data_IF_040874788927
#
_entry.id   IF_040874788927
#
_cell.length_a   1.000
_cell.length_b   1.000
_cell.length_c   1.000
_cell.angle_alpha   90.00
_cell.angle_beta   90.00
_cell.angle_gamma   90.00
#
_symmetry.space_group_name_H-M   'P 1'
#
loop_
_entity.id
_entity.type
_entity.pdbx_description
1 polymer ?
#
# COMPACT_ATOMS: atom_id res chain seq x y z
N UNK A 1 4.77 14.10 8.12
CA UNK A 1 3.65 14.89 7.81
C UNK A 1 2.54 15.56 8.28
N UNK A 2 2.24 14.53 9.60
CA UNK A 2 0.71 14.55 10.13
C UNK A 2 1.04 15.48 11.45
N UNK A 3 2.12 15.19 12.32
CA UNK A 3 2.61 16.35 13.15
C UNK A 3 2.50 17.70 12.56
N UNK A 4 3.08 17.91 11.13
CA UNK A 4 3.21 19.75 10.61
C UNK A 4 1.91 19.85 10.26
N UNK A 5 0.66 18.80 9.70
CA UNK A 5 -0.42 19.82 9.55
C UNK A 5 -1.26 19.75 10.61
N UNK A 6 -0.99 18.82 12.09
CA UNK A 6 -1.94 19.31 13.30
C UNK A 6 -1.62 20.34 13.97
N UNK A 7 0.19 20.91 14.56
CA UNK A 7 0.44 21.12 15.34
C UNK A 7 1.22 22.57 14.60
N UNK A 8 1.72 22.69 13.50
CA UNK A 8 2.85 23.54 13.27
C UNK A 8 1.88 24.07 11.86
N UNK A 9 0.99 23.79 11.18
CA UNK A 9 0.04 24.06 10.31
C UNK A 9 -1.32 24.02 10.33
N UNK A 10 -1.77 24.39 11.40
CA UNK A 10 -3.56 23.80 11.60
C UNK A 10 -4.12 24.69 11.25
N UNK A 11 -4.91 24.04 10.30
CA UNK A 11 -6.07 25.09 9.21
C UNK A 11 -5.52 25.81 8.24
N UNK A 12 -4.45 25.67 7.88
CA UNK A 12 -3.86 26.04 6.48
C UNK A 12 -4.05 25.08 5.42
N UNK A 13 -4.98 25.66 4.49
CA UNK A 13 -5.81 25.11 3.36
C UNK A 13 -4.67 25.20 2.33
N UNK A 14 -3.83 25.86 2.03
CA UNK A 14 -3.03 26.13 0.89
C UNK A 14 -2.07 24.55 1.03
N UNK A 15 -1.68 24.33 2.98
CA UNK A 15 -1.10 23.04 2.96
C UNK A 15 -2.13 22.11 2.99
N UNK A 16 -2.82 21.94 3.42
CA UNK A 16 -4.09 20.66 3.20
C UNK A 16 -3.98 20.51 1.51
N UNK A 17 -4.34 21.16 0.49
CA UNK A 17 -4.04 20.72 -0.69
C UNK A 17 -2.84 20.32 -1.21
N UNK A 18 -1.59 21.32 -0.93
CA UNK A 18 -0.59 20.79 -1.31
C UNK A 18 -0.47 19.32 -1.07
N UNK A 19 -0.60 18.80 0.23
CA UNK A 19 -0.26 17.41 0.57
C UNK A 19 -1.60 16.36 -0.17
N UNK A 20 -2.93 16.54 -0.15
CA UNK A 20 -3.54 16.42 -1.39
C UNK A 20 -3.13 16.10 -2.51
N UNK A 21 -2.48 16.84 -2.98
CA UNK A 21 -1.99 16.78 -4.53
C UNK A 21 -0.53 15.94 -4.65
N UNK A 22 -0.10 16.08 -3.27
CA UNK A 22 1.14 14.78 -3.52
C UNK A 22 0.67 13.18 -2.83
N UNK A 23 -0.87 13.81 -2.03
CA UNK A 23 -1.31 12.04 -2.15
C UNK A 23 -1.87 11.54 -3.23
N UNK A 24 -2.23 12.32 -3.99
CA UNK A 24 -2.82 11.74 -5.49
C UNK A 24 -1.88 11.17 -6.10
N UNK A 25 -0.83 12.32 -6.58
CA UNK A 25 0.33 11.57 -7.28
C UNK A 25 1.26 10.24 -6.96
N UNK A 26 1.56 10.04 -5.61
CA UNK A 26 1.87 8.71 -4.83
C UNK A 26 0.70 8.15 -4.93
N UNK A 27 -0.06 7.92 -4.51
CA UNK A 27 -1.31 7.14 -4.67
C UNK A 27 -1.21 6.56 -6.12
N UNK A 28 -1.58 7.00 -7.28
CA UNK A 28 -1.27 6.79 -8.52
C UNK A 28 -0.36 5.99 -9.11
N UNK A 29 0.45 6.51 -9.16
CA UNK A 29 2.34 5.80 -9.22
C UNK A 29 2.54 5.00 -8.56
N UNK A 30 2.21 4.76 -7.42
CA UNK A 30 2.34 3.61 -6.66
C UNK A 30 2.01 2.50 -7.02
N UNK A 31 0.46 2.62 -7.36
CA UNK A 31 -0.53 1.87 -7.94
C UNK A 31 -0.34 1.28 -9.41
N UNK A 32 0.49 1.94 -10.25
CA UNK A 32 0.41 1.96 -11.64
C UNK A 32 1.94 1.32 -11.42
N UNK A 33 2.90 1.62 -10.43
CA UNK A 33 4.36 1.06 -10.81
C UNK A 33 4.20 -0.55 -10.63
N UNK A 34 3.52 -0.84 -9.48
CA UNK A 34 3.06 -2.39 -8.74
C UNK A 34 2.25 -3.10 -10.03
N UNK A 35 1.72 -2.69 -10.37
CA UNK A 35 1.03 -3.65 -11.57
C UNK A 35 2.43 -3.73 -13.13
N UNK A 36 3.22 -3.02 -13.31
CA UNK A 36 3.79 -3.30 -14.14
C UNK A 36 5.18 -4.08 -13.71
N UNK A 37 5.30 -4.27 -12.40
CA UNK A 37 6.40 -4.96 -11.96
C UNK A 37 6.24 -5.92 -12.03
N UNK A 38 7.40 -6.74 -12.03
CA UNK A 38 7.27 -8.69 -11.77
C UNK A 38 8.37 -9.07 -10.74
N UNK A 39 9.04 -8.26 -9.85
CA UNK A 39 9.39 -8.90 -8.52
C UNK A 39 8.84 -8.42 -7.59
N UNK A 40 8.27 -9.48 -6.94
CA UNK A 40 7.46 -9.24 -5.91
C UNK A 40 7.88 -8.18 -4.45
N UNK A 41 9.44 -8.38 -4.05
CA UNK A 41 9.58 -7.03 -2.74
C UNK A 41 9.11 -5.34 -3.52
N UNK A 42 9.79 -5.78 -5.34
CA UNK A 42 9.44 -3.88 -5.77
C UNK A 42 7.98 -3.74 -5.88
N UNK A 43 7.29 -5.04 -6.58
CA UNK A 43 5.56 -4.82 -6.14
C UNK A 43 5.50 -4.15 -4.87
N UNK A 44 5.24 -5.40 -3.91
CA UNK A 44 5.23 -4.93 -2.27
C UNK A 44 5.57 -3.33 -1.82
N UNK A 45 6.80 -2.83 -2.09
CA UNK A 45 7.64 -1.43 -2.09
C UNK A 45 6.74 -0.67 -3.00
N UNK A 46 5.85 -0.74 -4.01
CA UNK A 46 5.02 0.19 -4.79
C UNK A 46 3.69 0.26 -3.95
N UNK A 47 3.50 -0.75 -4.01
CA UNK A 47 2.33 -0.74 -2.93
C UNK A 47 2.34 -0.21 -1.39
N UNK A 48 3.45 -0.12 -0.57
CA UNK A 48 3.89 1.21 0.29
C UNK A 48 3.52 2.65 -0.30
N UNK A 49 4.22 2.80 -1.28
CA UNK A 49 3.63 4.06 -1.84
C UNK A 49 2.61 4.55 -2.37
N UNK A 50 2.11 3.80 -3.47
CA UNK A 50 0.47 3.70 -3.07
C UNK A 50 -0.30 4.39 -2.07
N UNK A 51 -0.12 3.24 -0.63
CA UNK A 51 -0.94 3.19 0.42
C UNK A 51 -0.69 4.38 1.28
N UNK A 52 0.81 4.99 1.34
CA UNK A 52 1.26 6.18 1.68
C UNK A 52 0.67 7.40 1.02
N UNK A 53 0.12 7.35 0.11
CA UNK A 53 -0.55 8.54 -0.86
C UNK A 53 -2.06 8.17 -0.11
N UNK A 54 -2.53 7.22 0.14
CA UNK A 54 -3.82 7.20 0.67
C UNK A 54 -4.15 7.70 1.97
N UNK A 55 -3.39 7.43 2.73
CA UNK A 55 -2.83 8.06 4.13
C UNK A 55 -2.83 9.57 3.99
N UNK A 56 -2.11 10.40 3.37
CA UNK A 56 -1.75 11.89 2.50
C UNK A 56 -3.17 12.37 2.34
N UNK A 57 -3.82 11.67 1.36
CA UNK A 57 -5.30 11.93 1.34
C UNK A 57 -6.00 11.70 2.60
N UNK A 58 -6.28 10.84 3.76
CA UNK A 58 -6.46 11.46 5.04
C UNK A 58 -6.12 12.35 5.60
N UNK A 59 -4.72 12.44 5.64
CA UNK A 59 -4.38 14.13 6.35
C UNK A 59 -4.54 15.46 5.85
N UNK A 60 -4.78 15.20 4.70
CA UNK A 60 -5.02 16.26 3.90
C UNK A 60 -6.64 16.40 4.10
N UNK A 61 -7.56 15.66 3.94
CA UNK A 61 -8.84 15.87 4.65
C UNK A 61 -9.10 16.68 5.92
N UNK A 62 -8.06 16.06 6.91
CA UNK A 62 -7.92 16.83 8.16
C UNK A 62 -7.93 18.37 8.33
N UNK A 63 -7.36 19.35 7.12
CA UNK A 63 -7.23 20.56 7.31
C UNK A 63 -8.21 21.08 6.23
N UNK A 64 -8.96 20.62 5.00
CA UNK A 64 -9.70 20.85 4.16
C UNK A 64 -11.07 20.86 5.03
N UNK A 65 -11.54 19.68 5.69
CA UNK A 65 -12.78 19.79 6.19
C UNK A 65 -13.01 20.39 7.79
N UNK A 66 -12.09 21.08 8.01
CA UNK A 66 -11.87 21.76 9.69
C UNK A 66 -12.65 21.05 10.43
N UNK A 67 -13.96 21.68 11.04
CA UNK A 67 -14.39 21.17 12.30
C UNK A 67 -15.40 20.05 12.00
N UNK A 68 -15.43 19.42 10.69
CA UNK A 68 -16.38 18.18 9.95
C UNK A 68 -15.26 16.91 9.95
N UNK A 69 -13.62 16.80 10.37
CA UNK A 69 -12.83 16.07 9.76
C UNK A 69 -12.97 14.70 10.82
N UNK A 70 -13.83 14.46 11.09
CA UNK A 70 -14.21 13.15 12.24
C UNK A 70 -13.98 11.89 11.40
N UNK A 71 -14.35 12.14 10.07
CA UNK A 71 -14.16 10.72 9.64
C UNK A 71 -12.72 10.68 8.85
N UNK A 72 -12.32 11.74 8.70
CA UNK A 72 -10.77 11.94 8.24
C UNK A 72 -9.66 11.67 9.44
N UNK A 73 -9.96 11.68 10.48
CA UNK A 73 -8.99 11.35 11.69
C UNK A 73 -9.56 10.35 12.42
N UNK A 74 -10.31 9.31 12.09
CA UNK A 74 -10.76 8.36 12.46
C UNK A 74 -9.84 7.38 11.25
N UNK A 75 -10.64 7.74 10.27
CA UNK A 75 -9.60 6.87 8.71
C UNK A 75 -8.48 6.99 8.82
N UNK A 76 -7.76 8.01 8.67
CA UNK A 76 -6.53 8.09 8.47
C UNK A 76 -5.23 7.31 9.68
N UNK A 77 -5.54 7.07 10.90
CA UNK A 77 -5.44 6.42 11.88
C UNK A 77 -5.10 4.79 11.78
N UNK A 78 -6.88 4.47 11.94
CA UNK A 78 -6.76 3.07 11.08
C UNK A 78 -6.36 2.90 9.97
N UNK A 79 -6.10 3.86 8.88
CA UNK A 79 -5.31 3.24 7.49
C UNK A 79 -3.85 3.04 8.03
N UNK A 80 -3.13 4.12 9.24
CA UNK A 80 -1.96 3.66 9.36
C UNK A 80 -1.67 2.88 9.46
N UNK A 81 -2.67 1.54 11.09
CA UNK A 81 -2.74 0.94 11.54
C UNK A 81 -2.88 -0.16 10.59
N UNK A 82 -3.57 0.07 9.88
CA UNK A 82 -3.98 -1.00 8.51
C UNK A 82 -2.73 -1.34 7.42
N UNK A 83 -2.50 -0.21 7.43
CA UNK A 83 -0.62 -0.15 6.48
C UNK A 83 0.29 -1.04 6.93
N UNK A 84 0.39 -0.61 8.72
CA UNK A 84 1.45 -0.99 8.81
C UNK A 84 1.48 -2.73 9.69
N UNK A 85 0.22 -3.57 9.80
CA UNK A 85 0.10 -4.81 9.70
C UNK A 85 -0.06 -6.12 8.71
N UNK A 86 -0.47 -4.82 7.58
CA UNK A 86 -0.60 -5.49 6.41
C UNK A 86 0.65 -5.53 5.49
N UNK A 87 1.42 -4.84 6.07
CA UNK A 87 2.70 -4.55 5.40
C UNK A 87 3.41 -5.35 5.84
N UNK A 88 3.92 -5.51 7.10
CA UNK A 88 3.88 -6.81 7.98
C UNK A 88 3.97 -8.05 7.60
N UNK A 89 2.72 -8.45 7.74
CA UNK A 89 1.87 -9.71 6.98
C UNK A 89 2.73 -9.82 5.21
N UNK A 90 2.44 -8.59 4.42
CA UNK A 90 3.07 -9.04 3.42
C UNK A 90 4.73 -9.58 2.73
N UNK A 91 4.90 -8.47 3.91
CA UNK A 91 6.60 -9.02 3.49
C UNK A 91 7.26 -9.69 4.12
N UNK A 92 6.37 -10.38 5.39
CA UNK A 92 6.71 -11.75 6.01
C UNK A 92 6.49 -12.91 4.89
N UNK A 93 5.36 -12.68 4.72
CA UNK A 93 5.27 -13.64 3.18
C UNK A 93 6.38 -13.88 2.01
N UNK A 94 6.80 -12.57 1.89
CA UNK A 94 7.78 -12.18 0.71
C UNK A 94 9.21 -13.13 1.22
N UNK A 95 9.40 -13.02 2.45
CA UNK A 95 10.60 -13.53 3.63
C UNK A 95 10.27 -14.96 3.12
N UNK A 96 9.00 -15.43 4.04
CA UNK A 96 9.01 -17.24 3.26
C UNK A 96 9.27 -17.46 1.94
N UNK A 97 8.84 -16.49 0.97
CA UNK A 97 9.08 -17.37 -0.23
C UNK A 97 10.71 -17.37 -0.68
N UNK A 98 11.37 -15.78 -0.50
CA UNK A 98 12.81 -15.93 -0.36
C UNK A 98 13.17 -16.74 0.28
N UNK A 99 12.93 -17.10 1.74
CA UNK A 99 13.66 -18.51 1.92
C UNK A 99 13.95 -19.29 1.63
N UNK A 100 12.61 -19.93 0.96
CA UNK A 100 12.69 -21.04 0.30
C UNK A 100 12.77 -21.45 -1.25
N UNK A 101 12.57 -20.10 -1.82
CA UNK A 101 13.03 -20.38 -3.56
C UNK A 101 14.28 -19.51 -4.10
N UNK A 102 15.15 -18.86 -2.74
CA UNK A 102 15.97 -17.60 -3.34
C UNK A 102 15.93 -16.86 -4.52
N UNK A 103 14.55 -16.61 -4.97
CA UNK A 103 13.93 -15.84 -5.79
C UNK A 103 12.71 -15.13 -4.95
N UNK A 104 12.62 -13.74 -5.99
CA UNK A 104 11.49 -12.89 -5.75
C UNK A 104 10.81 -12.59 -7.44
N UNK A 105 11.16 -13.28 -8.16
CA UNK A 105 10.85 -12.95 -9.63
C UNK A 105 8.93 -13.67 -9.78
N UNK A 106 8.45 -13.15 -10.09
CA UNK A 106 6.78 -13.72 -10.25
C UNK A 106 6.77 -14.81 -11.10
N UNK A 107 7.49 -15.10 -12.08
CA UNK A 107 7.90 -16.33 -12.71
C UNK A 107 8.64 -17.32 -12.09
N UNK A 108 9.32 -16.68 -11.56
CA UNK A 108 9.77 -18.27 -10.49
C UNK A 108 9.69 -18.52 -9.51
N UNK A 109 8.79 -17.77 -8.99
CA UNK A 109 7.95 -18.69 -8.14
C UNK A 109 6.63 -18.95 -7.63
N UNK A 110 6.46 -18.94 -9.46
CA UNK A 110 4.88 -19.44 -9.81
C UNK A 110 5.03 -20.95 -9.02
N UNK A 111 3.52 -20.89 -8.54
CA UNK A 111 3.14 -22.21 -7.86
C UNK A 111 3.62 -22.14 -6.69
N UNK A 112 4.51 -21.85 -5.93
CA UNK A 112 5.19 -21.91 -4.30
C UNK A 112 4.10 -22.02 -3.57
N UNK A 113 2.67 -21.44 -3.73
CA UNK A 113 2.14 -21.51 -2.14
C UNK A 113 0.85 -22.79 -2.83
N UNK A 114 1.15 -23.32 -4.12
CA UNK A 114 0.21 -24.58 -4.07
C UNK A 114 0.57 -25.48 -3.24
N UNK A 115 -1.04 -26.15 -2.49
CA UNK A 115 -1.03 -27.02 -1.55
C UNK A 115 -0.64 -26.52 -0.37
N UNK A 116 -0.53 -25.24 -0.13
CA UNK A 116 -0.24 -24.58 1.63
C UNK A 116 -1.36 -23.50 1.74
N UNK A 117 -1.99 -24.47 2.63
CA UNK A 117 -3.57 -23.86 2.75
C UNK A 117 -3.46 -22.68 3.90
N UNK A 118 -2.44 -22.71 5.06
CA UNK A 118 -2.02 -22.01 6.30
C UNK A 118 -1.70 -20.74 5.07
N UNK A 119 -0.53 -20.85 4.15
CA UNK A 119 0.06 -19.92 3.94
C UNK A 119 -0.71 -19.29 2.69
N UNK A 120 -1.67 -19.53 2.33
CA UNK A 120 -2.57 -19.05 1.40
C UNK A 120 -3.62 -18.68 2.16
N UNK A 121 -4.58 -18.75 3.12
CA UNK A 121 -5.27 -18.27 4.15
C UNK A 121 -4.00 -16.82 4.86
N UNK A 122 -3.27 -16.94 5.14
CA UNK A 122 -2.06 -15.43 5.61
C UNK A 122 -2.15 -14.62 4.84
N UNK A 123 -1.89 -15.28 3.40
CA UNK A 123 -1.67 -14.01 2.29
C UNK A 123 -2.87 -13.62 1.95
N UNK A 124 -3.93 -14.21 1.82
CA UNK A 124 -5.31 -14.16 2.03
C UNK A 124 -5.83 -12.85 2.69
N UNK A 125 -5.51 -12.78 4.36
CA UNK A 125 -5.82 -12.26 5.05
C UNK A 125 -5.17 -10.76 4.94
N UNK A 126 -3.89 -10.56 4.69
CA UNK A 126 -3.11 -9.47 4.28
C UNK A 126 -3.76 -8.60 2.68
N UNK A 127 -4.09 -9.33 1.99
CA UNK A 127 -4.47 -9.23 0.33
C UNK A 127 -5.96 -8.10 -0.14
N UNK A 128 -6.43 -9.27 1.02
CA UNK A 128 -8.37 -8.64 1.21
C UNK A 128 -8.24 -7.44 2.15
N UNK A 129 -7.22 -7.59 3.48
CA UNK A 129 -7.19 -5.79 3.71
C UNK A 129 -6.66 -5.11 2.92
N UNK A 130 -5.72 -5.37 2.46
CA UNK A 130 -5.26 -3.97 1.48
C UNK A 130 -5.93 -3.91 0.52
N UNK A 131 -6.83 -4.39 -0.62
CA UNK A 131 -7.90 -4.29 -1.31
C UNK A 131 -8.85 -3.72 -0.65
N UNK A 132 -9.48 -3.43 0.53
CA UNK A 132 -10.40 -2.88 1.30
C UNK A 132 -11.63 -3.84 1.40
N UNK A 133 -11.65 -5.16 1.14
CA UNK A 133 -12.28 -6.13 1.55
C UNK A 133 -13.73 -6.19 2.27
N UNK A 134 -14.82 -5.71 2.61
CA UNK A 134 -15.38 -6.22 3.82
C UNK A 134 -15.26 -6.87 4.86
N UNK A 135 -15.35 -7.03 6.14
CA UNK A 135 -14.78 -8.04 7.41
C UNK A 135 -13.22 -7.58 7.36
N UNK A 136 -12.78 -6.79 6.83
CA UNK A 136 -11.47 -6.50 7.49
C UNK A 136 -11.04 -4.91 7.76
N UNK A 137 -9.99 -4.82 8.37
CA UNK A 137 -9.73 -3.53 8.55
C UNK A 137 -9.37 -2.53 7.50
N UNK A 138 -8.71 -2.84 6.50
CA UNK A 138 -8.62 -2.15 5.31
C UNK A 138 -9.97 -1.11 4.73
N UNK A 139 -11.10 -2.50 4.69
CA UNK A 139 -12.25 -1.87 4.45
C UNK A 139 -12.77 -0.65 5.11
N UNK A 140 -13.04 -0.96 6.35
CA UNK A 140 -13.24 0.70 7.70
C UNK A 140 -12.14 1.45 7.21
N UNK A 141 -11.51 1.41 7.03
CA UNK A 141 -10.41 2.62 7.10
C UNK A 141 -10.31 3.28 5.84
N UNK A 142 -10.55 2.47 4.42
CA UNK A 142 -10.81 3.16 3.58
C UNK A 142 -12.23 3.76 3.47
N UNK A 143 -13.19 2.91 4.04
CA UNK A 143 -14.88 3.68 3.46
C UNK A 143 -14.51 5.15 4.73
N UNK A 144 -13.80 5.34 5.35
CA UNK A 144 -13.83 6.29 6.36
C UNK A 144 -12.99 7.62 5.40
N UNK A 145 -12.12 7.05 5.13
CA UNK A 145 -11.23 8.55 4.34
C UNK A 145 -11.69 8.73 3.01
N UNK A 146 -12.28 7.43 2.01
CA UNK A 146 -13.59 7.78 0.92
C UNK A 146 -14.89 8.47 1.42
N UNK A 147 -15.26 8.81 2.46
CA UNK A 147 -16.75 9.39 2.85
C UNK A 147 -16.00 10.55 3.13
N UNK A 148 -14.82 10.79 3.99
CA UNK A 148 -14.46 12.59 4.36
C UNK A 148 -14.21 13.11 2.97
N UNK A 149 -13.42 12.35 1.90
CA UNK A 149 -13.59 13.20 0.66
C UNK A 149 -15.08 13.21 -0.05
N UNK A 150 -15.75 12.40 0.20
CA UNK A 150 -17.00 12.76 -0.40
C UNK A 150 -17.94 13.90 0.05
N UNK A 151 -17.67 13.56 1.60
CA UNK A 151 -17.68 14.97 2.00
C UNK A 151 -17.70 16.30 2.04
N UNK A 152 -16.30 16.34 1.47
CA UNK A 152 -15.45 17.52 0.96
C UNK A 152 -15.53 17.39 -0.10
N UNK A 153 -16.22 17.09 -1.15
CA UNK A 153 -16.76 16.97 -2.44
C UNK A 153 -18.26 17.40 -2.94
N UNK A 154 -19.34 17.39 -1.57
CA UNK A 154 -20.49 17.96 -1.31
C UNK A 154 -20.66 19.44 -0.43
N UNK A 155 -19.51 19.60 0.27
CA UNK A 155 -19.59 20.79 1.04
C UNK A 155 -19.16 21.77 0.08
N UNK A 156 -17.82 21.58 -0.99
CA UNK A 156 -17.59 22.33 -1.94
C UNK A 156 -18.29 22.31 -2.80
N UNK A 157 -18.73 21.63 -3.56
CA UNK A 157 -19.18 21.44 -4.88
C UNK A 157 -18.24 21.42 -6.15
N UNK A 158 -16.88 20.99 -5.36
CA UNK A 158 -15.64 21.45 -6.29
C UNK A 158 -15.62 19.89 -7.26
N UNK A 159 -15.57 20.37 -8.57
CA UNK A 159 -15.13 19.23 -9.91
C UNK A 159 -13.72 18.62 -9.19
N UNK A 160 -12.79 19.31 -8.76
CA UNK A 160 -11.42 18.52 -8.45
C UNK A 160 -11.65 17.89 -7.61
N UNK A 161 -12.49 17.91 -6.20
CA UNK A 161 -12.02 17.03 -4.92
C UNK A 161 -13.08 15.73 -5.88
N UNK A 162 -14.40 15.99 -6.52
CA UNK A 162 -14.91 14.24 -7.44
C UNK A 162 -13.86 14.15 -7.82
N UNK A 163 -12.94 14.54 -8.84
CA UNK A 163 -11.52 13.84 -9.36
C UNK A 163 -11.00 13.11 -8.77
N UNK A 164 -10.95 14.01 -7.64
CA UNK A 164 -10.01 13.14 -6.75
C UNK A 164 -10.70 11.47 -5.80
N UNK A 165 -11.76 12.10 -5.74
CA UNK A 165 -12.66 10.93 -5.37
C UNK A 165 -12.72 9.60 -6.70
N UNK A 166 -12.49 9.53 -7.91
CA UNK A 166 -12.10 8.91 -9.11
C UNK A 166 -11.24 8.65 -8.89
N UNK A 167 -9.87 9.36 -8.77
CA UNK A 167 -8.41 8.72 -8.33
C UNK A 167 -8.69 7.62 -6.79
N UNK A 168 -9.25 8.48 -6.52
CA UNK A 168 -8.96 7.04 -5.15
C UNK A 168 -9.57 5.55 -5.53
N UNK A 169 -10.78 5.71 -6.01
CA UNK A 169 -11.40 4.42 -6.55
C UNK A 169 -10.09 3.94 -7.96
N UNK A 170 -9.83 4.26 -8.35
CA UNK A 170 -8.91 3.79 -9.52
C UNK A 170 -8.17 3.15 -8.70
N UNK A 171 -7.46 3.69 -7.95
CA UNK A 171 -6.08 3.58 -7.63
C UNK A 171 -6.27 2.13 -5.83
N UNK A 172 -7.55 1.99 -5.79
CA UNK A 172 -8.33 0.96 -4.90
C UNK A 172 -8.59 -0.49 -6.17
N UNK A 173 -9.00 0.04 -7.37
CA UNK A 173 -8.92 -0.83 -8.15
C UNK A 173 -7.77 -1.41 -8.54
N UNK A 174 -6.56 -0.65 -8.87
CA UNK A 174 -5.31 -1.29 -9.09
C UNK A 174 -4.71 -2.03 -8.03
N UNK A 175 -5.18 -1.18 -7.03
CA UNK A 175 -4.83 -2.41 -5.76
C UNK A 175 -5.06 -4.11 -5.81
N UNK A 176 -6.04 -4.26 -6.02
CA UNK A 176 -6.85 -5.12 -6.57
C UNK A 176 -6.13 -6.05 -7.70
N UNK A 177 -5.83 -5.08 -9.03
CA UNK A 177 -5.33 -5.83 -10.14
C UNK A 177 -3.87 -6.65 -9.89
N UNK A 178 -3.37 -5.53 -9.20
CA UNK A 178 -1.71 -6.13 -8.92
C UNK A 178 -1.62 -7.69 -7.39
N UNK A 179 -2.81 -7.24 -6.61
CA UNK A 179 -2.86 -8.37 -5.73
C UNK A 179 -3.62 -9.48 -6.13
N UNK A 180 -4.32 -9.77 -7.14
CA UNK A 180 -4.59 -10.63 -8.49
C UNK A 180 -3.75 -11.28 -9.03
N UNK A 181 -2.62 -10.65 -9.33
CA UNK A 181 -1.85 -10.90 -9.89
C UNK A 181 -0.78 -11.85 -9.31
N UNK A 182 -0.26 -11.44 -8.22
CA UNK A 182 0.70 -11.92 -7.78
C UNK A 182 -0.16 -13.21 -6.57
N UNK A 183 -1.53 -13.18 -6.67
CA UNK A 183 -2.34 -14.35 -6.20
C UNK A 183 -2.34 -15.43 -7.13
N UNK A 184 -2.27 -15.02 -8.35
CA UNK A 184 -2.45 -16.15 -9.53
C UNK A 184 -1.24 -16.49 -9.85
N UNK A 185 -0.29 -15.75 -9.97
CA UNK A 185 1.36 -15.98 -9.78
C UNK A 185 1.69 -17.45 -8.85
N UNK A 186 1.15 -17.10 -7.32
CA UNK A 186 1.94 -17.87 -6.75
C UNK A 186 0.82 -18.73 -6.17
N UNK A 187 -0.40 -18.97 -6.15
CA UNK A 187 -0.89 -20.02 -6.11
C UNK A 187 -2.14 -20.92 -6.71
N UNK A 188 -1.49 -19.95 -8.50
CA UNK A 188 -2.64 -20.89 -9.28
C UNK A 188 -1.85 -21.89 -10.09
N UNK A 189 -0.98 -20.99 -10.67
CA UNK A 189 -0.30 -21.18 -11.94
C UNK A 189 0.95 -22.73 -11.61
N UNK A 190 0.84 -23.31 -12.70
CA UNK A 190 2.00 -24.20 -12.13
C UNK A 190 3.84 -24.07 -11.94
N UNK A 191 4.33 -24.53 -11.25
CA UNK A 191 5.53 -24.25 -10.53
C UNK A 191 6.38 -24.43 -11.85
N UNK A 192 7.55 -23.59 -12.23
CA UNK A 192 8.71 -24.00 -13.25
C UNK A 192 9.07 -25.52 -12.94
N UNK A 193 9.18 -26.44 -14.25
CA UNK A 193 9.95 -27.88 -14.29
C UNK A 193 11.61 -27.51 -13.54
N UNK A 194 12.44 -26.52 -13.45
CA UNK A 194 13.47 -25.93 -12.42
C UNK A 194 13.31 -25.82 -11.16
N UNK A 195 12.10 -25.75 -10.95
CA UNK A 195 11.69 -25.53 -9.28
C UNK A 195 12.27 -26.75 -8.35
N UNK A 196 12.59 -26.87 -7.61
CA UNK A 196 13.44 -27.69 -6.77
C UNK A 196 11.94 -28.27 -6.07
N UNK A 197 11.49 -29.36 -6.05
CA UNK A 197 10.15 -29.96 -4.94
C UNK A 197 9.84 -29.12 -4.11
N UNK A 198 9.14 -28.06 -4.18
CA UNK A 198 8.84 -27.00 -3.01
C UNK A 198 8.53 -28.30 -1.27
N UNK A 199 9.38 -28.44 -0.76
CA UNK A 199 8.89 -29.17 0.30
C UNK A 199 7.43 -28.83 0.94
N UNK A 200 7.18 -29.49 1.50
CA UNK A 200 5.70 -29.29 2.27
C UNK A 200 5.69 -28.58 3.28
N UNK A 201 6.46 -28.21 4.35
CA UNK A 201 7.15 -27.48 4.99
C UNK A 201 7.87 -26.20 4.65
N UNK A 202 7.08 -25.11 4.60
CA UNK A 202 7.19 -24.07 4.23
C UNK A 202 8.06 -23.09 5.58
N UNK A 203 8.26 -22.76 6.34
CA UNK A 203 8.70 -22.36 7.35
C UNK A 203 8.89 -22.76 8.46
N UNK A 204 9.21 -22.12 9.40
CA UNK A 204 9.54 -22.83 10.94
C UNK A 204 8.51 -22.41 11.88
N UNK A 205 7.74 -22.99 13.10
CA UNK A 205 7.06 -23.10 13.99
C UNK A 205 7.06 -21.26 14.04
N UNK A 206 8.40 -20.38 14.42
CA UNK A 206 8.51 -19.14 14.81
C UNK A 206 7.86 -18.37 13.67
N UNK A 207 8.17 -18.69 12.22
CA UNK A 207 7.55 -17.64 11.11
C UNK A 207 6.66 -17.66 11.16
N UNK A 208 5.98 -18.85 11.06
CA UNK A 208 4.48 -19.22 11.10
C UNK A 208 3.64 -18.31 12.14
N UNK A 209 3.99 -18.62 13.32
CA UNK A 209 3.48 -17.44 14.67
C UNK A 209 3.88 -16.67 14.39
N UNK A 210 4.72 -16.01 13.69
CA UNK A 210 5.12 -14.40 13.40
C UNK A 210 3.73 -14.07 12.34
N UNK A 211 4.25 -14.81 11.54
CA UNK A 211 3.04 -14.04 10.09
C UNK A 211 1.40 -14.58 10.69
N UNK A 212 1.01 -15.15 10.92
CA UNK A 212 -0.22 -15.38 12.04
C UNK A 212 -0.45 -14.38 13.17
N UNK A 213 0.10 -13.66 13.38
CA UNK A 213 0.30 -12.80 14.79
C UNK A 213 0.00 -11.63 13.94
N UNK A 214 0.79 -11.14 12.83
CA UNK A 214 0.64 -9.99 11.56
C UNK A 214 -0.91 -10.10 11.34
N UNK A 215 -1.18 -11.29 10.81
CA UNK A 215 -2.63 -11.70 9.72
C UNK A 215 -3.38 -11.67 10.69
N UNK A 216 -3.86 -12.23 11.56
CA UNK A 216 -4.82 -12.18 12.49
C UNK A 216 -5.48 -11.02 12.81
N UNK A 217 -5.35 -9.99 13.17
CA UNK A 217 -5.78 -8.73 13.56
C UNK A 217 -5.88 -7.87 12.56
N UNK A 218 -6.07 -8.32 11.16
CA UNK A 218 -6.43 -8.09 10.10
C UNK A 218 -8.30 -8.24 10.33
N UNK A 219 -8.51 -9.33 10.14
CA UNK A 219 -10.03 -9.36 10.22
C UNK A 219 -10.55 -9.15 11.85
N UNK A 220 -9.97 -9.49 12.74
CA UNK A 220 -10.76 -9.18 13.88
C UNK A 220 -11.07 -7.78 13.89
N UNK A 221 -10.27 -6.97 13.32
CA UNK A 221 -10.25 -5.42 13.94
C UNK A 221 -11.32 -5.16 12.84
N UNK A 222 -11.36 -5.52 11.75
CA UNK A 222 -12.34 -5.32 10.84
C UNK A 222 -13.75 -5.79 10.72
N UNK A 223 -14.02 -7.20 11.31
CA UNK A 223 -15.15 -7.23 11.93
C UNK A 223 -16.00 -6.76 12.89
N UNK A 224 -15.53 -6.17 13.81
CA UNK A 224 -15.66 -5.57 15.41
C UNK A 224 -15.42 -3.66 15.04
N UNK A 225 -16.03 -2.97 14.22
CA UNK A 225 -15.86 -1.90 13.99
C UNK A 225 -16.19 -0.71 14.79
N UNK A 226 -17.42 -0.96 15.43
CA UNK A 226 -17.89 -0.34 16.22
C UNK A 226 -17.45 -0.30 17.79
N UNK A 227 -16.29 -1.94 17.92
CA UNK A 227 -16.01 -1.98 18.89
C UNK A 227 -14.42 -1.22 19.50
N UNK A 228 -13.71 -2.22 18.75
CA UNK A 228 -12.30 -1.96 19.08
C UNK A 228 -11.37 -1.14 18.47
N UNK A 229 -11.99 -1.13 16.65
CA UNK A 229 -11.07 -0.29 16.03
C UNK A 229 -11.72 1.41 16.17
N UNK A 230 -12.73 1.71 16.52
CA UNK A 230 -13.16 3.02 16.67
C UNK A 230 -12.41 3.46 18.26
N UNK A 231 -12.79 2.67 19.25
CA UNK A 231 -12.14 2.90 20.33
C UNK A 231 -10.47 2.89 20.14
N UNK A 232 -9.71 2.58 19.24
CA UNK A 232 -8.17 2.78 19.02
C UNK A 232 -7.97 4.31 18.39
N UNK A 233 -9.35 4.39 17.47
CA UNK A 233 -9.44 5.99 16.71
C UNK A 233 -9.38 7.06 17.35
N UNK A 234 -10.60 6.49 18.52
CA UNK A 234 -11.13 8.11 19.14
C UNK A 234 -9.55 8.53 20.42
N UNK A 235 -9.37 6.87 20.64
CA UNK A 235 -7.87 7.16 21.87
C UNK A 235 -7.00 8.44 21.17
N UNK A 236 -6.72 8.55 19.99
CA UNK A 236 -5.57 9.14 19.09
C UNK A 236 -6.13 10.51 18.55
N UNK A 237 -8.03 11.10 19.35
CA UNK A 237 -8.18 11.99 18.90
C UNK A 237 -7.46 13.60 19.04
N UNK A 238 -6.77 13.53 20.33
CA UNK A 238 -5.95 14.70 21.03
C UNK A 238 -4.89 14.74 20.30
N UNK A 239 -4.04 13.40 19.43
CA UNK A 239 -2.95 13.43 18.88
C UNK A 239 -3.43 14.22 16.96
N UNK A 240 -4.32 13.76 16.89
CA UNK A 240 -4.96 14.30 15.25
C UNK A 240 -5.54 15.48 15.13
N UNK A 241 -5.97 15.98 16.61
CA UNK A 241 -6.89 17.47 16.13
C UNK A 241 -8.07 16.69 15.64
N UNK A 242 -8.35 15.38 15.80
CA UNK A 242 -10.11 15.71 15.25
C UNK A 242 -10.91 15.51 16.35
N UNK A 243 -12.04 15.26 15.93
CA UNK A 243 -13.41 15.57 16.88
C UNK A 243 -14.31 14.15 16.17
N UNK A 244 -15.27 14.16 17.45
CA UNK A 244 -15.71 12.87 17.57
C UNK A 244 -16.54 12.48 16.74
N UNK A 245 -17.05 11.25 16.42
CA UNK A 245 -18.30 11.19 15.71
C UNK A 245 -19.61 11.80 15.98
N UNK A 246 -20.21 12.54 15.20
CA UNK A 246 -21.96 12.91 15.72
C UNK A 246 -22.56 11.65 15.74
N UNK A 247 -22.50 10.70 14.54
CA UNK A 247 -23.36 9.48 14.18
C UNK A 247 -22.50 8.67 13.81
N UNK A 248 -23.42 7.29 14.34
CA UNK A 248 -22.54 6.09 13.96
C UNK A 248 -22.48 5.61 12.27
N UNK A 249 -21.31 5.50 12.09
CA UNK A 249 -21.02 4.90 10.70
C UNK A 249 -21.56 3.50 10.22
N UNK A 250 -22.44 3.56 9.16
CA UNK A 250 -22.98 2.38 8.79
C UNK A 250 -22.32 1.78 7.50
N UNK A 251 -21.01 0.75 8.24
CA UNK A 251 -20.43 0.44 7.19
C UNK A 251 -20.55 -0.55 6.10
N UNK A 252 -21.52 -1.30 6.32
CA UNK A 252 -22.46 -2.18 5.39
C UNK A 252 -23.71 -1.79 4.82
N UNK A 253 -23.88 0.08 4.94
CA UNK A 253 -24.54 0.67 4.30
C UNK A 253 -24.34 0.18 2.61
N UNK A 254 -25.06 0.83 1.31
CA UNK A 254 -24.84 0.58 0.20
C UNK A 254 -24.01 1.57 -0.59
N UNK A 255 -24.27 2.84 0.32
CA UNK A 255 -23.42 3.72 -0.02
C UNK A 255 -21.71 3.39 0.34
N UNK A 256 -21.34 3.00 1.07
CA UNK A 256 -20.08 2.65 1.45
C UNK A 256 -19.71 1.11 0.87
N UNK A 257 -20.53 0.22 0.70
CA UNK A 257 -20.15 -0.73 -0.32
C UNK A 257 -20.36 -0.34 -1.98
N UNK A 258 -20.63 0.44 -2.29
CA UNK A 258 -20.65 1.20 -3.62
C UNK A 258 -19.31 1.43 -3.85
N UNK A 259 -18.55 1.85 -3.40
CA UNK A 259 -16.98 2.12 -3.23
C UNK A 259 -16.31 0.93 -4.13
N UNK A 260 -16.74 0.36 -2.87
CA UNK A 260 -15.84 -1.15 -3.17
C UNK A 260 -16.24 -1.88 -4.31
N UNK A 261 -17.04 -1.86 -4.31
CA UNK A 261 -17.79 -2.56 -6.05
C UNK A 261 -17.21 -2.30 -6.69
N UNK A 262 -16.82 -0.37 -7.07
CA UNK A 262 -16.77 -0.30 -8.13
C UNK A 262 -15.06 -0.62 -8.09
N UNK A 263 -14.04 -0.48 -6.81
CA UNK A 263 -12.90 -0.18 -7.22
C UNK A 263 -12.37 -2.09 -7.09
N UNK A 264 -13.06 -3.06 -7.03
CA UNK A 264 -13.08 -4.37 -7.40
C UNK A 264 -13.55 -5.00 -8.84
N UNK A 265 -14.75 -4.13 -9.03
CA UNK A 265 -14.33 -3.77 -10.60
C UNK A 265 -13.88 -3.62 -11.48
N UNK A 266 -13.20 -2.39 -11.21
CA UNK A 266 -12.30 -1.48 -11.93
C UNK A 266 -10.25 -2.55 -11.81
N UNK A 267 -10.55 -2.95 -10.66
CA UNK A 267 -9.51 -3.85 -10.75
C UNK A 267 -9.38 -5.32 -11.32
N UNK A 268 -10.54 -6.36 -11.38
CA UNK A 268 -11.23 -7.16 -12.29
C UNK A 268 -10.44 -6.61 -13.74
N UNK A 269 -11.60 -5.69 -14.05
CA UNK A 269 -10.96 -5.00 -15.39
C UNK A 269 -9.90 -4.91 -15.71
N UNK A 270 -8.80 -4.27 -15.05
CA UNK A 270 -7.48 -4.10 -15.43
C UNK A 270 -7.00 -5.26 -15.28
N UNK A 271 -7.14 -5.98 -14.32
CA UNK A 271 -6.44 -7.28 -14.72
C UNK A 271 -6.84 -8.71 -15.89
N UNK A 272 -8.05 -8.37 -16.51
CA UNK A 272 -8.28 -9.33 -17.37
C UNK A 272 -8.31 -8.37 -18.98
N UNK A 273 -8.23 -6.91 -18.84
CA UNK A 273 -8.10 -6.22 -20.29
C UNK A 273 -6.92 -6.26 -20.66
N UNK A 274 -5.64 -5.71 -19.27
CA UNK A 274 -4.60 -4.82 -19.48
C UNK A 274 -3.69 -5.94 -18.57
N UNK A 275 -3.40 -6.73 -17.17
CA UNK A 275 -2.41 -7.69 -16.95
C UNK A 275 -2.46 -8.67 -17.87
N UNK A 276 -3.38 -9.66 -18.06
CA UNK A 276 -3.42 -10.95 -18.70
C UNK A 276 -3.06 -10.64 -19.93
N UNK A 277 -3.69 -9.70 -21.05
CA UNK A 277 -3.32 -9.78 -22.34
C UNK A 277 -2.44 -9.19 -22.60
N UNK A 278 -1.56 -8.30 -21.81
CA UNK A 278 -0.88 -7.15 -22.31
C UNK A 278 0.78 -8.14 -21.31
N UNK A 279 0.51 -7.99 -20.59
CA UNK A 279 1.64 -8.17 -19.22
C UNK A 279 2.07 -9.49 -19.11
N UNK A 280 1.58 -10.64 -20.08
CA UNK A 280 1.65 -11.82 -20.06
C UNK A 280 1.79 -12.48 -21.25
N UNK A 281 2.69 -13.49 -21.38
CA UNK A 281 3.28 -14.39 -22.48
C UNK A 281 2.96 -15.46 -22.38
N UNK A 282 2.32 -16.27 -23.73
CA UNK A 282 2.51 -17.85 -23.52
C UNK A 282 4.15 -18.05 -24.66
N UNK A 283 4.78 -18.86 -23.49
CA UNK A 283 6.51 -19.51 -23.65
C UNK A 283 6.18 -20.70 -23.56
N UNK A 284 6.20 -22.08 -24.39
CA UNK A 284 6.70 -23.25 -24.36
C UNK A 284 5.11 -23.76 -23.58
N UNK A 285 4.06 -23.00 -24.00
CA UNK A 285 2.56 -23.23 -23.02
C UNK A 285 2.33 -22.73 -21.54
N UNK A 286 3.65 -22.41 -20.83
CA UNK A 286 3.49 -21.48 -19.59
C UNK A 286 3.36 -19.81 -19.84
N UNK A 287 2.51 -19.66 -18.68
CA UNK A 287 2.36 -18.05 -18.93
C UNK A 287 3.04 -17.59 -18.15
N UNK A 288 3.60 -16.81 -18.57
CA UNK A 288 4.91 -15.68 -17.85
C UNK A 288 4.49 -14.04 -18.03
N UNK A 289 5.01 -13.95 -16.60
CA UNK A 289 4.70 -12.17 -16.42
C UNK A 289 5.78 -11.39 -17.43
N UNK A 290 5.75 -10.39 -18.26
CA UNK A 290 6.56 -9.11 -18.44
C UNK A 290 6.28 -8.01 -17.82
N UNK A 291 7.23 -7.20 -17.93
CA UNK A 291 7.65 -6.07 -17.26
C UNK A 291 7.65 -5.15 -18.16
N UNK A 292 6.79 -4.39 -18.75
CA UNK A 292 6.89 -3.49 -19.93
C UNK A 292 7.38 -2.27 -19.25
N UNK A 293 7.14 -1.93 -18.31
CA UNK A 293 7.60 -0.32 -17.23
C UNK A 293 9.06 0.30 -18.87
N UNK A 294 8.55 1.43 -19.26
CA UNK A 294 9.83 1.88 -19.57
C UNK A 294 10.96 2.37 -19.02
N UNK A 295 12.43 2.03 -19.16
CA UNK A 295 13.68 1.48 -18.32
C UNK A 295 13.75 3.63 -18.29
N UNK A 296 13.53 4.16 -19.05
CA UNK A 296 13.51 6.20 -18.84
C UNK A 296 12.45 6.78 -17.85
N UNK A 297 11.35 5.79 -17.35
CA UNK A 297 10.64 6.27 -16.32
C UNK A 297 11.07 5.34 -15.08
N UNK A 298 11.59 4.80 -14.90
CA UNK A 298 12.37 4.06 -13.77
C UNK A 298 13.02 4.90 -12.92
N UNK A 299 12.41 5.38 -11.61
CA UNK A 299 12.91 6.24 -10.90
C UNK A 299 14.16 6.13 -10.03
N UNK A 300 14.02 4.27 -10.16
CA UNK A 300 15.36 3.89 -9.24
C UNK A 300 16.63 4.07 -10.22
N UNK A 301 16.69 3.76 -11.54
CA UNK A 301 17.57 4.46 -12.58
C UNK A 301 17.64 5.71 -12.91
N UNK A 302 16.62 6.23 -13.46
CA UNK A 302 16.86 7.89 -13.69
C UNK A 302 17.30 8.97 -12.53
N UNK A 303 16.60 8.50 -11.55
CA UNK A 303 16.42 10.07 -9.85
C UNK A 303 17.33 9.25 -9.21
N UNK A 304 17.15 7.89 -8.36
CA UNK A 304 17.81 7.69 -7.29
C UNK A 304 19.23 7.10 -7.50
N UNK A 305 19.85 6.51 -8.28
CA UNK A 305 20.85 6.08 -8.76
C UNK A 305 21.77 7.05 -9.25
N UNK A 306 21.45 7.93 -9.89
CA UNK A 306 22.21 9.25 -9.99
C UNK A 306 22.39 10.24 -8.86
N UNK A 307 21.38 10.30 -7.97
CA UNK A 307 21.41 11.13 -6.68
C UNK A 307 22.16 10.20 -5.58
N UNK A 308 21.88 9.08 -5.45
CA UNK A 308 23.00 8.51 -4.61
C UNK A 308 24.57 8.62 -4.60
N UNK A 309 24.50 8.29 -6.25
CA UNK A 309 26.44 8.67 -6.87
C UNK A 309 26.43 9.89 -6.74
N UNK A 310 25.78 10.76 -6.60
CA UNK A 310 26.21 12.38 -6.69
C UNK A 310 26.54 12.33 -5.21
N UNK A 311 25.84 12.32 -3.81
CA UNK A 311 25.70 12.53 -2.83
C UNK A 311 27.05 11.53 -2.12
N UNK A 312 27.03 10.60 -2.57
CA UNK A 312 28.50 9.47 -1.87
C UNK A 312 29.74 10.55 -2.73
N UNK A 313 29.66 11.20 -4.07
CA UNK A 313 30.82 11.62 -4.34
C UNK A 313 30.74 12.83 -3.60
N UNK A 314 29.87 13.73 -3.09
CA UNK A 314 29.96 14.94 -2.27
C UNK A 314 30.40 14.44 -1.21
N UNK A 315 29.74 13.39 -0.25
CA UNK A 315 30.50 13.23 0.94
C UNK A 315 31.80 12.71 0.65
N UNK A 316 32.07 12.02 0.25
CA UNK A 316 33.33 10.95 -0.19
C UNK A 316 34.54 12.56 -0.26
N UNK A 317 34.34 14.06 -0.88
CA UNK A 317 35.05 15.01 -0.84
C UNK A 317 34.95 15.71 0.26
N UNK A 318 33.95 15.59 0.76
CA UNK A 318 34.24 16.41 2.18
C UNK A 318 34.76 15.74 3.09
N UNK A 319 34.89 13.98 3.04
CA UNK A 319 35.75 13.42 3.45
C UNK A 319 37.16 13.58 3.83
N UNK A 320 37.81 13.69 2.27
CA UNK A 320 38.99 13.80 2.07
C UNK A 320 39.38 15.37 2.62
N UNK A 321 38.65 16.30 2.00
CA UNK A 321 39.01 17.54 2.48
C UNK A 321 39.03 17.69 3.84
N UNK A 322 38.27 16.78 4.41
CA UNK A 322 38.59 16.77 6.61
C UNK A 322 39.39 16.50 6.82
N UNK A 323 39.79 15.43 6.44
CA UNK A 323 41.48 14.54 6.37
C UNK A 323 42.55 15.41 6.11
N UNK A 324 42.88 15.77 4.75
CA UNK A 324 43.67 16.97 4.18
C UNK A 324 43.95 17.98 5.51
N UNK A 325 42.59 18.46 6.11
CA UNK A 325 42.96 19.54 6.67
C UNK A 325 43.54 19.13 8.39
N UNK A 326 43.01 17.89 8.89
CA UNK A 326 43.73 16.77 10.02
C UNK A 326 45.18 17.06 9.57
N UNK A 327 45.21 16.35 8.29
CA UNK A 327 46.77 15.85 8.32
C UNK A 327 47.47 17.53 8.40
N UNK A 328 46.82 18.39 7.90
CA UNK A 328 47.65 19.91 8.01
C UNK A 328 48.25 20.21 9.35
N UNK A 329 47.21 20.12 10.03
CA UNK A 329 46.89 20.70 11.99
C UNK A 329 47.69 19.46 12.38
N UNK A 330 48.10 18.33 12.06
CA UNK A 330 48.96 17.77 12.85
C UNK A 330 50.56 17.89 12.47
N UNK A 331 50.87 18.37 10.95
CA UNK A 331 52.41 19.15 10.72
C UNK A 331 52.80 20.08 11.01
N UNK A 332 51.43 21.26 11.30
CA UNK A 332 51.89 22.25 12.40
C UNK A 332 51.87 21.81 13.93
#
# INVERSE_FOLDING_TARGET
ILVVTVYLLPGNRSWGVLVLILGCITMVLGAVMAVFSTNLKYILACTSLSQIGFILVGVAMLTLLGEHNALAAHGTVLYMLNHSLVKLTLFLFAGVVYYNTHQLDLNRIRGFGRGKPLLHGLFLCGACSLAGIPGFLGYVSKTLVHEAVVELAVETGSTAITVVEWLFLLSGGLTVAYLTKIYVAVFWQTAPADAHAASRRWGTPLSVAALMLAAIPLPMLGLLPHGLSEKIAAATLSFTGGHDFSHAVHYLAWENLKGVVISLSIGMLVYFLLIRPLLTERRDGEIRYRSLWPAWLSLEESVYKPLFRWLIRVLMTLCRVACDLLDLLVLV
#
